data_IF_361236783484
#
_entry.id   IF_361236783484
#
_cell.length_a   1.000
_cell.length_b   1.000
_cell.length_c   1.000
_cell.angle_alpha   90.00
_cell.angle_beta   90.00
_cell.angle_gamma   90.00
#
_symmetry.space_group_name_H-M   'P 1'
#
loop_
_entity.id
_entity.type
_entity.pdbx_description
1 polymer ?
#
# COMPACT_ATOMS: atom_id res chain seq x y z
N UNK A 1 1.07 -3.69 -18.29
CA UNK A 1 0.26 -3.41 -17.78
C UNK A 1 -0.60 -2.07 -18.34
N UNK A 2 0.24 -1.15 -17.75
CA UNK A 2 -0.55 0.15 -18.33
C UNK A 2 -1.09 0.50 -19.66
N UNK A 3 -0.72 -0.53 -21.04
CA UNK A 3 -0.87 -0.29 -22.03
C UNK A 3 -2.54 -0.98 -22.57
N UNK A 4 -2.60 -2.23 -21.79
CA UNK A 4 -3.59 -2.75 -21.16
C UNK A 4 -4.83 -2.54 -20.36
N UNK A 5 -4.45 -1.20 -19.37
CA UNK A 5 -5.76 -0.92 -18.85
C UNK A 5 -6.02 -0.08 -18.92
N UNK A 6 -5.56 0.83 -20.10
CA UNK A 6 -5.66 2.33 -19.85
C UNK A 6 -7.19 2.74 -20.08
N UNK A 7 -7.64 2.04 -20.26
CA UNK A 7 -9.41 2.16 -20.65
C UNK A 7 -10.15 2.07 -19.68
N UNK A 8 -9.46 1.27 -18.41
CA UNK A 8 -10.00 1.17 -17.06
C UNK A 8 -9.28 2.23 -16.10
N UNK A 9 -8.27 3.05 -16.25
CA UNK A 9 -7.38 3.61 -15.34
C UNK A 9 -8.89 5.05 -15.34
N UNK A 10 -8.69 5.37 -14.38
CA UNK A 10 -9.57 6.72 -13.52
C UNK A 10 -8.41 7.39 -12.51
N UNK A 11 -8.53 8.77 -12.97
CA UNK A 11 -8.03 9.84 -11.86
C UNK A 11 -7.65 8.93 -10.59
N UNK A 12 -6.63 9.90 -10.21
CA UNK A 12 -6.36 9.73 -8.52
C UNK A 12 -7.16 10.14 -7.78
N UNK A 13 -7.70 9.90 -6.64
CA UNK A 13 -7.86 8.31 -6.32
C UNK A 13 -8.48 7.76 -6.21
N UNK A 14 -8.93 7.33 -7.42
CA UNK A 14 -9.85 6.53 -7.92
C UNK A 14 -9.43 5.26 -8.28
N UNK A 15 -8.18 5.20 -9.02
CA UNK A 15 -7.60 3.97 -9.04
C UNK A 15 -6.14 4.02 -9.10
N UNK A 16 -5.16 3.53 -8.99
CA UNK A 16 -3.84 3.30 -8.85
C UNK A 16 -3.23 1.89 -9.41
N UNK A 17 -2.35 1.96 -10.21
CA UNK A 17 -1.76 0.44 -10.32
C UNK A 17 -0.51 0.81 -10.59
N UNK A 18 0.16 0.00 -9.94
CA UNK A 18 1.87 -0.16 -9.88
C UNK A 18 2.35 -1.56 -9.80
N UNK A 19 2.73 -2.06 -11.10
CA UNK A 19 3.33 -3.45 -11.57
C UNK A 19 2.32 -4.60 -11.57
N UNK A 20 2.26 -4.85 -10.31
CA UNK A 20 1.13 -5.88 -10.26
C UNK A 20 0.05 -5.78 -9.50
N UNK A 21 0.53 -4.41 -8.27
CA UNK A 21 -0.57 -4.42 -7.76
C UNK A 21 -1.79 -3.24 -8.12
N UNK A 22 -3.09 -3.53 -8.12
CA UNK A 22 -3.82 -2.70 -8.18
C UNK A 22 -4.99 -2.13 -7.26
N UNK A 23 -4.81 -0.77 -6.60
CA UNK A 23 -5.85 -0.21 -6.14
C UNK A 23 -7.24 0.30 -5.89
N UNK A 24 -8.33 0.07 -6.30
CA UNK A 24 -9.47 0.20 -6.93
C UNK A 24 -10.87 0.83 -5.77
N UNK A 25 -10.78 2.25 -5.85
CA UNK A 25 -11.77 3.41 -4.81
C UNK A 25 -13.03 3.27 -5.12
N UNK A 26 -13.94 3.48 -4.77
CA UNK A 26 -15.53 4.06 -5.08
C UNK A 26 -16.12 4.93 -3.30
N UNK A 27 -16.88 4.65 -3.48
CA UNK A 27 -18.51 5.62 -2.64
C UNK A 27 -19.14 4.74 -2.22
N UNK A 28 -19.19 3.83 -3.15
CA UNK A 28 -20.42 2.64 -2.67
C UNK A 28 -19.43 1.29 -2.78
N UNK A 29 -20.30 0.20 -2.01
CA UNK A 29 -19.75 -0.77 -2.07
C UNK A 29 -20.27 -1.75 -3.43
N UNK A 30 -21.66 -1.38 -4.39
CA UNK A 30 -21.92 -1.37 -5.34
C UNK A 30 -20.44 -1.41 -6.44
N UNK A 31 -20.27 0.31 -6.33
CA UNK A 31 -19.55 0.71 -7.04
C UNK A 31 -18.02 -0.10 -6.97
N UNK A 32 -17.60 -0.70 -6.11
CA UNK A 32 -16.24 -1.47 -6.23
C UNK A 32 -16.72 -2.55 -6.26
N UNK A 33 -17.60 -3.26 -6.33
CA UNK A 33 -18.08 -4.87 -6.86
C UNK A 33 -18.01 -4.41 -8.33
N UNK A 34 -18.33 -3.97 -9.02
CA UNK A 34 -18.80 -3.46 -10.65
C UNK A 34 -17.32 -3.27 -10.61
N UNK A 35 -16.33 -2.28 -10.45
CA UNK A 35 -15.26 -1.75 -10.72
C UNK A 35 -14.59 -3.37 -10.59
N UNK A 36 -14.75 -4.19 -9.72
CA UNK A 36 -13.64 -5.11 -9.58
C UNK A 36 -13.72 -6.55 -10.33
N UNK A 37 -15.47 -6.44 -10.77
CA UNK A 37 -15.70 -7.68 -11.89
C UNK A 37 -15.07 -7.07 -13.10
N UNK A 38 -15.65 -5.62 -13.43
CA UNK A 38 -15.02 -5.40 -14.84
C UNK A 38 -13.17 -5.46 -15.45
N UNK A 39 -12.47 -5.49 -13.77
CA UNK A 39 -11.23 -5.28 -14.18
C UNK A 39 -11.10 -6.72 -13.98
N UNK A 40 -11.95 -7.58 -13.37
CA UNK A 40 -11.18 -9.04 -13.42
C UNK A 40 -11.56 -9.62 -14.74
N UNK A 41 -12.46 -9.33 -15.72
CA UNK A 41 -13.25 -9.59 -16.94
C UNK A 41 -12.08 -9.07 -17.64
N UNK A 42 -11.49 -7.73 -17.75
CA UNK A 42 -10.90 -7.41 -18.69
C UNK A 42 -9.47 -8.02 -18.82
N UNK A 43 -9.03 -8.60 -17.35
CA UNK A 43 -7.64 -9.01 -16.62
C UNK A 43 -7.80 -10.58 -18.34
N UNK A 44 -8.58 -11.39 -17.58
CA UNK A 44 -9.07 -12.60 -17.97
C UNK A 44 -9.41 -12.80 -19.52
N UNK A 45 -9.47 -11.79 -19.92
CA UNK A 45 -9.94 -11.45 -21.81
C UNK A 45 -8.68 -11.41 -21.92
N UNK A 46 -7.40 -11.05 -21.77
CA UNK A 46 -5.90 -10.69 -21.97
C UNK A 46 -4.88 -12.00 -21.49
N UNK A 47 -5.61 -13.00 -20.57
CA UNK A 47 -4.75 -13.83 -20.18
C UNK A 47 -4.24 -13.76 -18.71
N UNK A 48 -4.59 -12.86 -18.09
CA UNK A 48 -4.31 -12.21 -16.66
C UNK A 48 -5.04 -13.14 -15.77
N UNK A 49 -5.13 -13.56 -14.55
CA UNK A 49 -5.80 -13.37 -13.69
C UNK A 49 -5.63 -13.10 -12.50
N UNK A 50 -6.89 -12.55 -11.71
CA UNK A 50 -6.42 -11.84 -10.27
C UNK A 50 -6.27 -13.04 -9.26
N UNK A 51 -5.41 -12.42 -8.03
CA UNK A 51 -5.20 -13.39 -6.91
C UNK A 51 -6.44 -13.57 -5.70
N UNK A 52 -6.82 -14.02 -5.65
CA UNK A 52 -8.58 -13.76 -4.96
C UNK A 52 -8.04 -14.09 -3.36
N UNK A 53 -6.65 -15.07 -3.01
CA UNK A 53 -5.80 -15.00 -1.81
C UNK A 53 -5.51 -13.62 -1.50
N UNK A 54 -5.27 -12.82 -2.25
CA UNK A 54 -4.59 -11.48 -1.56
C UNK A 54 -5.30 -10.57 -2.15
N UNK A 55 -6.37 -10.54 -2.93
CA UNK A 55 -7.49 -9.81 -2.89
C UNK A 55 -8.02 -9.12 -2.00
N UNK A 56 -8.25 -8.28 -0.93
CA UNK A 56 -8.95 -7.82 -0.34
C UNK A 56 -9.70 -6.57 -0.36
N UNK A 57 -10.23 -6.06 0.56
CA UNK A 57 -11.34 -4.63 0.36
C UNK A 57 -11.05 -4.42 1.92
N UNK A 58 -11.17 -3.05 2.19
CA UNK A 58 -11.21 -2.11 3.07
C UNK A 58 -12.17 -1.09 2.85
N UNK A 59 -13.23 -1.25 4.09
CA UNK A 59 -14.33 -0.14 4.00
C UNK A 59 -13.47 1.10 5.39
N UNK A 60 -13.44 2.38 4.39
CA UNK A 60 -12.77 3.18 4.87
C UNK A 60 -14.31 4.26 5.59
N UNK A 61 -14.79 4.58 7.28
CA UNK A 61 -15.59 5.06 7.65
C UNK A 61 -15.07 6.80 8.03
N UNK A 62 -14.62 7.76 7.08
CA UNK A 62 -14.29 8.35 7.16
C UNK A 62 -15.27 9.66 7.83
N UNK A 63 -16.51 9.13 7.49
CA UNK A 63 -17.83 10.12 7.65
C UNK A 63 -18.42 8.89 9.22
N UNK A 64 -19.24 9.72 9.92
CA UNK A 64 -20.00 8.70 10.88
C UNK A 64 -21.08 8.15 10.40
N UNK A 65 -21.62 7.99 9.28
CA UNK A 65 -22.48 6.74 8.37
C UNK A 65 -22.23 6.15 9.09
N UNK A 66 -23.46 5.30 9.58
CA UNK A 66 -23.52 3.79 9.06
C UNK A 66 -24.07 2.88 8.22
N UNK A 67 -22.81 2.58 7.31
CA UNK A 67 -22.85 1.77 6.31
C UNK A 67 -23.26 0.64 6.78
N UNK A 68 -24.46 0.00 5.80
CA UNK A 68 -25.04 -1.09 6.20
C UNK A 68 -24.27 -2.26 6.19
N UNK A 69 -23.72 -2.72 6.89
CA UNK A 69 -22.37 -3.86 6.62
C UNK A 69 -22.69 -5.07 5.35
N UNK A 70 -22.37 -4.24 4.47
CA UNK A 70 -22.11 -5.45 3.09
C UNK A 70 -20.97 -6.52 2.98
N UNK A 71 -21.06 -6.87 2.07
CA UNK A 71 -19.99 -8.12 1.88
C UNK A 71 -19.36 -7.91 0.50
N UNK A 72 -18.22 -7.64 0.16
CA UNK A 72 -18.22 -7.68 -0.94
C UNK A 72 -17.81 -9.02 -1.69
N UNK A 73 -18.36 -9.22 -2.79
CA UNK A 73 -18.02 -10.44 -3.28
C UNK A 73 -17.22 -10.17 -4.63
N UNK A 74 -16.42 -11.59 -5.14
CA UNK A 74 -15.98 -11.47 -6.99
C UNK A 74 -15.58 -12.81 -7.06
N UNK A 75 -16.69 -12.96 -8.22
CA UNK A 75 -16.94 -14.16 -8.80
C UNK A 75 -17.46 -15.29 -7.75
N UNK A 76 -18.57 -14.68 -7.38
CA UNK A 76 -19.26 -15.16 -5.70
C UNK A 76 -18.92 -15.44 -5.25
N UNK A 77 -18.04 -15.21 -4.78
CA UNK A 77 -16.99 -15.76 -3.70
C UNK A 77 -16.52 -14.70 -2.99
N UNK A 78 -16.73 -14.70 -1.20
CA UNK A 78 -16.46 -13.80 -0.58
C UNK A 78 -14.73 -13.39 -0.75
N UNK A 79 -14.62 -11.80 -0.48
CA UNK A 79 -13.02 -11.57 -0.30
C UNK A 79 -13.08 -11.14 1.32
N UNK A 80 -11.60 -11.58 1.81
CA UNK A 80 -10.96 -11.18 2.50
C UNK A 80 -11.48 -9.03 3.38
N UNK A 81 -12.22 -8.94 4.00
CA UNK A 81 -12.16 -7.42 4.72
C UNK A 81 -10.87 -7.08 5.50
N UNK A 82 -10.56 -6.42 5.21
CA UNK A 82 -9.27 -5.86 6.45
C UNK A 82 -9.54 -4.12 6.76
N UNK A 83 -9.21 -4.41 7.95
CA UNK A 83 -8.66 -3.40 8.64
C UNK A 83 -7.79 -1.89 8.24
N UNK A 84 -6.83 -2.61 7.85
CA UNK A 84 -5.56 -1.78 7.83
C UNK A 84 -5.17 -2.17 6.01
N UNK A 85 -4.63 -1.88 5.33
CA UNK A 85 -4.35 -1.69 4.05
C UNK A 85 -2.45 -1.32 3.91
N UNK A 86 -2.08 -2.08 3.29
CA UNK A 86 -0.66 -1.96 2.89
C UNK A 86 -0.05 -1.52 1.43
N UNK A 87 -0.57 -0.39 1.23
CA UNK A 87 0.15 -0.01 -0.34
C UNK A 87 1.21 0.47 -0.63
N UNK A 88 2.52 -0.29 -1.49
CA UNK A 88 3.71 0.41 -1.83
C UNK A 88 4.44 0.75 -0.44
N UNK A 89 4.30 0.37 0.34
CA UNK A 89 5.36 0.07 1.76
C UNK A 89 4.16 1.47 3.21
N UNK A 90 3.31 1.84 1.95
CA UNK A 90 2.48 2.82 3.40
C UNK A 90 1.29 2.00 3.20
N UNK A 91 0.52 2.36 5.21
CA UNK A 91 -0.64 1.41 5.26
C UNK A 91 -1.59 2.95 5.41
N UNK A 92 -2.70 2.45 4.83
CA UNK A 92 -3.95 2.97 5.12
C UNK A 92 -4.67 1.90 6.00
N UNK A 93 -5.54 2.95 7.20
CA UNK A 93 -6.60 2.32 7.76
C UNK A 93 -8.13 2.60 7.60
N UNK A 94 -8.82 2.03 8.28
CA UNK A 94 -10.03 2.20 8.00
C UNK A 94 -10.82 3.45 8.48
N UNK A 95 -10.58 3.56 9.92
CA UNK A 95 -10.55 5.04 10.70
C UNK A 95 -10.21 6.35 10.47
N UNK A 96 -9.52 5.87 9.34
CA UNK A 96 -8.52 7.15 8.37
C UNK A 96 -7.21 7.89 9.43
N UNK A 97 -6.83 7.27 10.41
CA UNK A 97 -5.78 7.45 11.26
C UNK A 97 -4.70 7.34 10.70
N UNK A 98 -3.12 8.15 10.65
CA UNK A 98 -2.10 7.90 9.89
C UNK A 98 -1.66 7.50 10.83
N UNK A 99 -1.58 6.92 12.05
CA UNK A 99 -0.76 6.71 13.19
C UNK A 99 0.01 5.26 13.29
N UNK A 100 -1.15 4.23 12.56
CA UNK A 100 -0.57 2.79 12.42
C UNK A 100 0.88 2.98 10.98
N UNK A 101 0.71 3.65 10.03
CA UNK A 101 1.43 4.43 9.26
C UNK A 101 2.78 4.56 9.69
N UNK A 102 2.96 5.85 10.72
CA UNK A 102 4.00 6.43 11.14
C UNK A 102 4.52 5.65 12.39
N UNK A 103 3.89 4.93 12.99
CA UNK A 103 4.47 3.55 13.83
C UNK A 103 5.10 2.64 13.17
N UNK A 104 5.04 2.19 12.03
CA UNK A 104 5.34 0.80 10.97
C UNK A 104 6.21 1.65 10.44
N UNK A 105 6.65 3.00 9.91
CA UNK A 105 7.80 3.54 9.28
C UNK A 105 8.69 3.36 10.57
N UNK A 106 8.50 4.05 11.77
CA UNK A 106 9.50 4.83 12.40
C UNK A 106 10.12 3.10 13.12
N UNK A 107 9.19 2.00 13.21
CA UNK A 107 9.60 1.10 13.24
C UNK A 107 10.61 0.41 12.38
N UNK A 108 10.54 0.23 11.25
CA UNK A 108 11.61 -0.26 9.89
C UNK A 108 12.60 0.52 9.58
N UNK A 109 12.41 2.12 10.15
CA UNK A 109 13.94 2.52 10.11
C UNK A 109 14.76 2.13 10.94
N UNK A 110 14.14 2.27 12.48
CA UNK A 110 15.22 2.00 14.19
C UNK A 110 15.35 0.29 14.14
N UNK A 111 14.48 -0.66 12.80
CA UNK A 111 15.32 -1.63 12.65
C UNK A 111 16.57 -1.64 12.04
N UNK A 112 16.62 -0.85 10.73
CA UNK A 112 17.69 -0.92 9.78
C UNK A 112 18.86 -0.55 10.50
N UNK A 113 18.73 1.04 11.41
CA UNK A 113 19.48 1.95 11.64
C UNK A 113 20.36 1.12 12.87
N UNK A 114 19.83 -0.05 13.39
CA UNK A 114 20.36 -1.19 14.27
C UNK A 114 20.78 -1.53 13.57
N UNK A 115 20.43 -2.67 12.59
CA UNK A 115 21.37 -3.39 11.85
C UNK A 115 22.32 -2.78 11.41
N UNK A 116 22.57 -1.17 11.30
CA UNK A 116 23.98 -0.85 10.69
C UNK A 116 24.78 -0.26 11.69
N UNK A 117 24.26 0.03 12.99
CA UNK A 117 24.98 0.19 14.54
C UNK A 117 26.37 -0.59 14.61
N UNK A 118 26.39 -1.79 14.00
CA UNK A 118 27.61 -1.96 14.51
C UNK A 118 28.61 -1.42 13.74
N UNK A 119 28.19 -1.17 12.29
CA UNK A 119 29.20 -0.97 11.29
C UNK A 119 29.49 1.26 12.26
N UNK A 120 28.20 1.30 12.64
CA UNK A 120 28.28 2.48 13.04
C UNK A 120 28.99 2.89 14.36
N UNK A 121 29.29 2.04 15.35
CA UNK A 121 29.49 1.73 16.96
C UNK A 121 31.17 1.12 16.73
N UNK A 122 30.88 0.43 15.86
CA UNK A 122 32.27 -0.17 15.46
C UNK A 122 33.87 0.45 16.04
N UNK A 123 34.59 0.85 16.52
CA UNK A 123 36.00 1.46 16.81
C UNK A 123 36.67 1.41 15.75
N UNK A 124 36.84 -0.02 14.84
CA UNK A 124 38.27 -0.25 13.64
C UNK A 124 37.39 0.85 12.86
N UNK A 125 36.29 1.00 12.54
CA UNK A 125 35.86 1.37 11.54
C UNK A 125 35.96 2.93 11.48
N UNK A 126 36.86 3.34 10.32
CA UNK A 126 37.35 5.25 10.27
C UNK A 126 36.15 5.92 10.13
N UNK A 127 36.13 7.15 10.61
CA UNK A 127 35.07 7.77 10.57
C UNK A 127 35.14 8.58 9.14
N UNK A 128 36.13 8.77 8.47
CA UNK A 128 35.57 9.23 7.52
C UNK A 128 34.39 8.16 6.38
N UNK A 129 34.59 6.79 6.42
CA UNK A 129 33.91 5.88 6.22
C UNK A 129 32.56 5.73 6.76
N UNK A 130 32.65 5.99 8.28
CA UNK A 130 31.33 6.05 8.96
C UNK A 130 30.31 7.51 8.21
N UNK A 131 31.14 8.66 7.90
CA UNK A 131 30.18 10.06 7.74
C UNK A 131 30.04 9.68 6.18
N UNK A 132 30.53 8.86 5.41
CA UNK A 132 29.79 8.00 4.28
C UNK A 132 28.56 7.43 3.70
N UNK A 133 28.75 6.46 5.20
CA UNK A 133 27.58 5.49 5.02
C UNK A 133 26.57 6.28 5.82
N UNK A 134 27.14 7.11 6.33
CA UNK A 134 25.63 8.25 7.38
C UNK A 134 25.02 9.02 6.48
N UNK A 135 25.52 9.63 5.29
CA UNK A 135 25.41 10.30 4.01
C UNK A 135 24.57 9.42 3.14
N UNK A 136 25.08 8.00 2.97
CA UNK A 136 24.86 7.72 1.45
C UNK A 136 23.37 7.10 2.10
N UNK A 137 23.27 6.33 3.78
CA UNK A 137 22.07 5.28 4.01
C UNK A 137 21.36 5.92 5.06
N UNK A 138 22.25 6.63 5.68
CA UNK A 138 21.36 6.91 7.31
C UNK A 138 20.74 8.23 6.78
N UNK A 139 21.08 9.00 6.17
CA UNK A 139 20.18 10.45 5.70
C UNK A 139 19.29 10.27 4.86
N UNK A 140 19.68 10.09 3.58
CA UNK A 140 18.49 9.54 2.92
C UNK A 140 17.52 8.90 3.41
N UNK A 141 17.57 7.76 4.47
CA UNK A 141 16.08 6.71 5.01
C UNK A 141 15.39 7.76 6.11
N UNK A 142 16.28 8.88 6.48
CA UNK A 142 16.01 9.78 7.85
C UNK A 142 14.75 10.80 7.22
N UNK A 143 15.43 10.88 5.86
CA UNK A 143 14.09 12.30 5.21
C UNK A 143 13.19 11.29 3.86
N UNK A 144 13.42 10.07 3.87
CA UNK A 144 12.49 9.23 3.04
C UNK A 144 10.95 9.58 3.80
N UNK A 145 10.11 10.64 3.10
CA UNK A 145 9.14 11.22 4.14
C UNK A 145 9.03 12.40 4.47
N UNK A 146 10.02 13.79 4.28
CA UNK A 146 9.61 14.80 4.02
C UNK A 146 9.55 15.95 2.91
N UNK A 147 9.41 14.77 2.01
CA UNK A 147 8.73 15.74 0.88
C UNK A 147 7.51 15.30 0.54
N UNK A 148 6.64 16.40 1.09
CA UNK A 148 5.36 16.40 0.53
C UNK A 148 6.05 17.39 -0.81
#
# INVERSE_FOLDING_TARGET
MDILTRHLQEVVPWFMLFVDDILLVDRTREGVESKLELWRSTLESKGFRLNRSKTEYMECNFSNNRFSGGIVTLDDQVINKSTCFRYLGSIVQSDGEIDGDIISKIQVRWLKLRNASGLLCDRKVPLKLKGKFYKMVVRPAMFYGTKC
#
